data_IF_080411453693
#
_entry.id   IF_080411453693
#
_cell.length_a   1.000
_cell.length_b   1.000
_cell.length_c   1.000
_cell.angle_alpha   90.00
_cell.angle_beta   90.00
_cell.angle_gamma   90.00
#
_symmetry.space_group_name_H-M   'P 1'
#
loop_
_entity.id
_entity.type
_entity.pdbx_description
1 polymer ?
#
# COMPACT_ATOMS: atom_id res chain seq x y z
N UNK A 1 -0.44 -72.94 70.43
CA UNK A 1 -0.21 -72.40 71.52
C UNK A 1 1.08 -71.33 71.21
N UNK A 2 0.40 -69.97 70.90
CA UNK A 2 0.91 -68.78 70.97
C UNK A 2 0.23 -67.30 70.04
N UNK A 3 -0.42 -66.63 71.23
CA UNK A 3 -1.13 -65.57 70.41
C UNK A 3 0.37 -64.19 70.39
N UNK A 4 0.33 -63.59 69.38
CA UNK A 4 0.30 -62.10 70.00
C UNK A 4 0.35 -60.77 68.65
N UNK A 5 0.47 -59.93 68.68
CA UNK A 5 -0.80 -59.17 67.47
C UNK A 5 -0.07 -58.53 67.03
N UNK A 6 -1.17 -57.78 65.96
CA UNK A 6 -0.90 -55.70 65.40
C UNK A 6 -0.22 -54.88 66.31
N UNK A 7 0.31 -54.16 65.58
CA UNK A 7 1.22 -52.86 65.70
C UNK A 7 1.01 -52.12 64.14
N UNK A 8 -0.04 -51.02 63.53
CA UNK A 8 0.15 -49.87 63.56
C UNK A 8 1.25 -49.00 63.95
N UNK A 9 1.36 -47.87 63.02
CA UNK A 9 1.66 -46.79 63.36
C UNK A 9 2.77 -46.00 62.41
N UNK A 10 2.22 -44.91 61.32
CA UNK A 10 2.28 -44.11 61.35
C UNK A 10 3.98 -43.62 61.10
N UNK A 11 4.42 -43.76 59.38
CA UNK A 11 5.77 -42.96 58.60
C UNK A 11 5.17 -42.22 57.65
N UNK A 12 4.48 -41.13 58.51
CA UNK A 12 4.56 -39.98 58.23
C UNK A 12 5.15 -38.83 59.24
N UNK A 13 6.80 -38.72 59.48
CA UNK A 13 7.33 -37.65 59.99
C UNK A 13 8.28 -37.78 59.63
N UNK A 14 8.84 -37.31 58.40
CA UNK A 14 10.42 -36.80 57.96
C UNK A 14 10.54 -35.73 57.30
N UNK A 15 9.80 -34.92 56.23
CA UNK A 15 10.12 -34.13 55.40
C UNK A 15 9.89 -32.76 56.07
N UNK A 16 10.50 -32.25 57.06
CA UNK A 16 10.24 -30.86 57.65
C UNK A 16 11.58 -30.97 58.75
N UNK A 17 12.30 -32.09 58.41
CA UNK A 17 13.79 -31.86 58.91
C UNK A 17 14.73 -31.85 58.42
N UNK A 18 14.93 -31.90 56.96
CA UNK A 18 15.85 -31.61 56.20
C UNK A 18 16.16 -29.94 55.60
N UNK A 19 15.01 -29.57 56.40
CA UNK A 19 15.26 -27.75 55.54
C UNK A 19 15.69 -27.07 56.49
N UNK A 20 16.49 -27.46 57.02
CA UNK A 20 17.15 -26.54 58.38
C UNK A 20 18.33 -26.61 58.69
N UNK A 21 19.19 -27.15 57.48
CA UNK A 21 21.09 -27.61 57.42
C UNK A 21 21.22 -26.74 56.01
N UNK A 22 20.22 -26.41 55.04
CA UNK A 22 20.70 -25.15 53.86
C UNK A 22 21.17 -24.42 54.47
N UNK A 23 22.89 -24.01 54.42
CA UNK A 23 23.02 -22.73 54.72
C UNK A 23 22.56 -21.55 54.16
N UNK A 24 22.34 -20.65 55.11
CA UNK A 24 21.47 -19.20 54.89
C UNK A 24 22.41 -18.43 53.56
N UNK A 25 22.15 -18.69 52.45
CA UNK A 25 23.71 -17.74 51.49
C UNK A 25 23.24 -16.00 52.42
N UNK A 26 24.57 -16.62 52.48
CA UNK A 26 24.78 -14.70 53.19
C UNK A 26 24.11 -14.01 52.28
N UNK A 27 22.70 -13.31 52.45
CA UNK A 27 22.25 -11.94 51.84
C UNK A 27 23.27 -11.00 51.82
N UNK A 28 24.21 -10.79 50.70
CA UNK A 28 24.60 -9.89 50.17
C UNK A 28 23.68 -8.60 49.99
N UNK A 29 24.23 -7.66 51.43
CA UNK A 29 23.35 -6.41 51.47
C UNK A 29 24.37 -5.65 51.07
N UNK A 30 24.05 -5.10 49.92
CA UNK A 30 25.15 -3.73 49.05
C UNK A 30 24.88 -2.88 50.37
N UNK A 31 25.47 -1.86 50.66
CA UNK A 31 25.96 -0.85 51.34
C UNK A 31 25.16 0.27 50.49
N UNK A 32 24.67 1.13 51.45
CA UNK A 32 23.93 1.84 50.99
C UNK A 32 24.38 3.06 49.86
N UNK A 33 25.56 3.17 50.28
CA UNK A 33 26.51 4.50 49.49
C UNK A 33 26.89 3.19 47.59
N UNK A 34 26.85 1.67 47.81
CA UNK A 34 27.41 0.88 46.65
C UNK A 34 25.50 1.23 45.65
N UNK A 35 24.12 0.68 46.45
CA UNK A 35 23.16 0.97 45.99
C UNK A 35 22.56 2.26 44.91
N UNK A 36 23.14 3.47 45.87
CA UNK A 36 22.39 4.98 45.21
C UNK A 36 23.84 4.79 43.85
N UNK A 37 24.98 4.19 43.85
CA UNK A 37 25.91 4.39 43.06
C UNK A 37 25.39 3.28 41.95
N UNK A 38 24.88 1.99 42.13
CA UNK A 38 24.15 1.00 40.93
C UNK A 38 23.15 2.27 40.33
N UNK A 39 22.01 2.81 41.29
CA UNK A 39 21.30 3.35 40.45
C UNK A 39 21.48 4.46 39.65
N UNK A 40 22.23 5.70 39.91
CA UNK A 40 22.52 6.54 39.14
C UNK A 40 23.51 6.33 37.84
N UNK A 41 24.15 4.76 37.61
CA UNK A 41 24.45 4.62 37.02
C UNK A 41 23.75 3.79 36.22
N UNK A 42 22.29 2.62 36.38
CA UNK A 42 21.46 2.42 35.66
C UNK A 42 20.42 3.86 35.54
N UNK A 43 20.26 4.93 36.16
CA UNK A 43 19.32 6.17 35.34
C UNK A 43 20.17 6.71 34.52
N UNK A 44 21.26 6.81 34.36
CA UNK A 44 22.47 7.30 33.35
C UNK A 44 22.00 6.78 31.94
N UNK A 45 22.30 5.10 32.27
CA UNK A 45 22.02 4.20 31.09
C UNK A 45 21.04 4.44 30.57
N UNK A 46 20.01 4.51 31.03
CA UNK A 46 18.53 4.54 30.68
C UNK A 46 17.99 6.01 30.14
N UNK A 47 18.79 6.84 30.77
CA UNK A 47 18.91 8.44 30.01
C UNK A 47 19.90 8.80 28.69
N UNK A 48 20.66 7.74 28.52
CA UNK A 48 21.54 7.80 27.22
C UNK A 48 20.62 6.74 26.38
N UNK A 49 19.88 5.50 26.47
CA UNK A 49 19.36 4.83 25.96
C UNK A 49 18.07 5.71 25.52
N UNK A 50 17.59 6.32 26.30
CA UNK A 50 16.25 6.96 25.83
C UNK A 50 16.19 8.20 24.88
N UNK A 51 17.96 8.69 25.05
CA UNK A 51 18.58 10.00 24.44
C UNK A 51 18.49 9.40 22.43
N UNK A 52 19.03 8.46 22.52
CA UNK A 52 19.87 7.79 21.72
C UNK A 52 18.74 7.40 20.42
N UNK A 53 17.30 6.89 21.47
CA UNK A 53 16.14 6.37 20.88
C UNK A 53 15.41 7.02 20.51
N UNK A 54 14.69 8.28 20.84
CA UNK A 54 14.55 9.67 20.53
C UNK A 54 14.86 10.00 19.04
N UNK A 55 16.65 10.67 19.49
CA UNK A 55 16.88 11.03 17.98
C UNK A 55 16.90 10.07 17.23
N UNK A 56 16.89 8.09 16.93
CA UNK A 56 16.26 7.70 16.11
C UNK A 56 15.05 7.96 15.42
N UNK A 57 14.08 7.68 16.44
CA UNK A 57 13.16 7.79 15.84
C UNK A 57 12.52 9.84 15.02
N UNK A 58 12.92 10.69 15.56
CA UNK A 58 13.35 12.16 15.44
C UNK A 58 13.79 11.48 13.52
N UNK A 59 14.60 10.99 13.75
CA UNK A 59 15.63 11.19 12.35
C UNK A 59 14.50 10.29 11.30
N UNK A 60 13.85 9.17 11.68
CA UNK A 60 12.98 8.38 10.62
C UNK A 60 11.38 9.75 10.40
N UNK A 61 11.64 10.04 11.24
CA UNK A 61 9.84 10.98 11.18
C UNK A 61 10.23 11.39 10.44
N UNK A 62 11.30 12.31 10.00
CA UNK A 62 12.19 13.83 9.57
C UNK A 62 12.26 13.20 8.16
N UNK A 63 13.03 11.94 7.58
CA UNK A 63 13.44 11.08 6.42
C UNK A 63 12.09 10.93 5.72
N UNK A 64 11.30 10.51 6.71
CA UNK A 64 9.19 10.00 5.77
C UNK A 64 9.23 11.41 5.52
N UNK A 65 8.94 12.47 6.35
CA UNK A 65 8.67 13.84 5.98
C UNK A 65 8.94 14.20 4.79
N UNK A 66 10.51 14.50 4.69
CA UNK A 66 11.18 14.19 3.48
C UNK A 66 10.68 14.02 2.23
N UNK A 67 10.44 12.29 2.39
CA UNK A 67 9.99 11.46 1.29
C UNK A 67 8.61 11.90 0.91
N UNK A 68 7.70 12.43 1.71
CA UNK A 68 6.62 12.67 1.71
C UNK A 68 6.60 13.93 1.09
N UNK A 69 7.02 15.02 1.09
CA UNK A 69 7.52 16.25 0.95
C UNK A 69 7.71 16.32 -0.79
N UNK A 70 8.85 15.39 -1.17
CA UNK A 70 9.34 15.03 -2.19
C UNK A 70 7.91 14.18 -3.00
N UNK A 71 7.20 13.56 -2.99
CA UNK A 71 6.17 13.18 -3.99
C UNK A 71 4.84 12.90 -3.47
N UNK A 72 4.50 14.35 -3.02
CA UNK A 72 3.69 15.00 -2.04
C UNK A 72 2.73 15.36 -3.95
N UNK A 73 3.62 16.75 -4.54
CA UNK A 73 3.18 17.18 -5.68
C UNK A 73 3.23 16.52 -7.16
N UNK A 74 3.83 15.06 -7.03
CA UNK A 74 3.69 14.67 -7.89
C UNK A 74 2.44 13.62 -7.66
N UNK A 75 2.27 12.94 -6.42
CA UNK A 75 0.73 12.31 -6.32
C UNK A 75 -0.29 13.18 -6.41
N UNK A 76 -0.57 14.98 -5.80
CA UNK A 76 -1.54 15.95 -6.45
C UNK A 76 -1.46 15.44 -7.75
N UNK A 77 -0.71 16.22 -8.44
CA UNK A 77 -1.16 15.98 -10.30
C UNK A 77 -1.09 14.64 -10.80
N UNK A 78 -0.86 13.62 -10.00
CA UNK A 78 -1.09 12.18 -10.98
C UNK A 78 -2.88 11.95 -10.48
N UNK A 79 -3.10 12.82 -9.25
CA UNK A 79 -4.62 12.50 -8.77
C UNK A 79 -5.19 13.71 -10.03
N UNK A 80 -4.60 14.47 -9.55
CA UNK A 80 -5.30 15.79 -11.01
C UNK A 80 -5.99 15.12 -12.15
N UNK A 81 -4.77 14.37 -12.51
CA UNK A 81 -4.68 13.97 -13.96
C UNK A 81 -6.09 13.01 -14.01
N UNK A 82 -6.06 11.85 -12.99
CA UNK A 82 -6.75 10.70 -13.01
C UNK A 82 -8.76 11.52 -13.16
N UNK A 83 -8.51 12.07 -12.31
CA UNK A 83 -10.10 13.04 -12.52
C UNK A 83 -10.29 13.60 -13.56
N UNK A 84 -9.18 14.91 -14.30
CA UNK A 84 -9.70 15.29 -15.34
C UNK A 84 -9.74 14.52 -16.57
N UNK A 85 -8.99 13.36 -16.73
CA UNK A 85 -9.47 11.93 -17.76
C UNK A 85 -10.90 11.54 -17.49
N UNK A 86 -11.10 11.68 -15.92
CA UNK A 86 -12.66 10.62 -15.78
C UNK A 86 -13.50 12.26 -16.17
N UNK A 87 -13.36 12.99 -15.88
CA UNK A 87 -14.26 14.27 -16.47
C UNK A 87 -14.40 14.69 -17.94
N UNK A 88 -13.34 14.13 -18.68
CA UNK A 88 -13.47 14.13 -20.15
C UNK A 88 -14.37 13.02 -20.52
N UNK A 89 -13.98 11.72 -20.15
CA UNK A 89 -14.82 10.68 -20.72
C UNK A 89 -16.31 10.85 -19.85
N UNK A 90 -16.81 11.45 -19.08
CA UNK A 90 -17.50 11.87 -18.39
C UNK A 90 -18.79 13.30 -20.03
N UNK A 91 -18.20 13.83 -20.45
CA UNK A 91 -17.97 14.90 -21.15
C UNK A 91 -18.19 14.19 -22.51
N UNK A 92 -17.61 13.18 -22.87
CA UNK A 92 -17.41 12.13 -24.27
C UNK A 92 -18.44 11.81 -24.32
N UNK A 93 -19.16 11.17 -22.80
CA UNK A 93 -20.36 10.35 -22.93
C UNK A 93 -21.81 11.12 -23.18
N UNK A 94 -21.62 11.94 -22.52
CA UNK A 94 -22.41 12.46 -22.73
C UNK A 94 -22.70 14.01 -24.20
N UNK A 95 -21.32 14.17 -24.86
CA UNK A 95 -21.56 14.55 -25.89
C UNK A 95 -21.82 13.14 -27.20
N UNK A 96 -21.62 11.73 -26.75
CA UNK A 96 -22.09 10.58 -27.24
C UNK A 96 -23.26 10.84 -27.63
N UNK A 97 -24.28 10.70 -26.42
CA UNK A 97 -25.76 11.24 -26.58
C UNK A 97 -26.75 11.69 -27.05
N UNK A 98 -25.64 13.01 -27.55
CA UNK A 98 -26.40 14.39 -27.56
C UNK A 98 -25.99 14.86 -29.21
N UNK A 99 -24.97 14.55 -29.76
CA UNK A 99 -24.58 15.32 -31.01
C UNK A 99 -23.11 14.24 -31.32
N UNK A 100 -24.16 12.87 -31.74
CA UNK A 100 -23.09 11.68 -32.37
C UNK A 100 -22.52 12.10 -33.38
N UNK A 101 -22.68 13.26 -34.37
CA UNK A 101 -22.03 13.33 -35.93
C UNK A 101 -20.46 13.92 -34.69
N UNK A 102 -20.54 14.91 -33.79
CA UNK A 102 -19.49 15.76 -33.49
C UNK A 102 -18.95 14.67 -32.63
N UNK A 103 -19.43 14.09 -32.24
CA UNK A 103 -18.56 12.48 -31.25
C UNK A 103 -17.93 12.17 -32.38
N UNK A 104 -18.52 11.53 -33.24
CA UNK A 104 -17.55 10.89 -34.66
C UNK A 104 -16.71 11.53 -35.33
N UNK A 105 -16.57 13.12 -35.40
CA UNK A 105 -15.70 13.42 -35.82
C UNK A 105 -14.73 14.13 -34.62
N UNK A 106 -14.66 13.88 -33.78
CA UNK A 106 -13.81 13.87 -32.45
C UNK A 106 -12.90 12.63 -32.42
N UNK A 107 -13.52 11.42 -32.36
CA UNK A 107 -13.30 10.15 -32.79
C UNK A 107 -12.06 10.18 -33.28
N UNK A 108 -12.35 10.49 -35.37
CA UNK A 108 -11.23 10.49 -35.95
C UNK A 108 -10.60 11.35 -36.06
N UNK A 109 -10.72 12.76 -35.57
CA UNK A 109 -9.55 13.56 -35.51
C UNK A 109 -8.73 12.99 -34.06
N UNK A 110 -9.03 12.85 -33.20
CA UNK A 110 -8.46 12.07 -31.79
C UNK A 110 -7.02 10.72 -32.37
N UNK A 111 -7.96 9.85 -32.99
CA UNK A 111 -7.45 8.81 -33.70
C UNK A 111 -6.38 9.12 -34.88
N UNK A 112 -6.71 10.39 -35.64
CA UNK A 112 -5.83 10.42 -36.87
C UNK A 112 -4.49 10.98 -35.85
N UNK A 113 -4.88 11.54 -34.87
CA UNK A 113 -3.42 12.64 -34.05
C UNK A 113 -2.70 11.15 -33.57
N UNK A 114 -3.20 10.54 -32.78
CA UNK A 114 -2.64 9.06 -31.59
C UNK A 114 -2.01 8.43 -33.28
N UNK A 115 -2.34 8.25 -34.29
CA UNK A 115 -1.87 7.34 -35.20
C UNK A 115 -0.35 8.22 -35.76
N UNK A 116 -0.89 9.30 -36.04
CA UNK A 116 0.54 10.40 -36.70
C UNK A 116 1.37 10.07 -35.57
N UNK A 117 1.46 10.68 -34.03
CA UNK A 117 2.05 11.00 -33.37
C UNK A 117 2.68 9.44 -33.09
N UNK A 118 1.98 8.77 -32.87
CA UNK A 118 2.71 6.91 -32.45
C UNK A 118 3.86 6.43 -33.46
N UNK A 119 3.45 7.26 -34.77
CA UNK A 119 3.91 6.53 -36.31
C UNK A 119 5.45 7.33 -36.31
N UNK A 120 5.47 8.72 -35.76
CA UNK A 120 6.14 9.53 -35.60
C UNK A 120 7.13 8.91 -34.28
N UNK A 121 6.58 8.55 -33.35
CA UNK A 121 7.53 7.61 -32.12
C UNK A 121 8.27 6.22 -32.67
N UNK A 122 7.27 5.81 -33.27
CA UNK A 122 7.97 4.64 -34.12
C UNK A 122 9.27 4.87 -34.96
N UNK A 123 9.27 5.71 -35.60
CA UNK A 123 10.43 6.06 -36.62
C UNK A 123 11.67 6.44 -35.07
N UNK A 124 11.03 7.63 -34.39
CA UNK A 124 12.55 8.10 -33.51
C UNK A 124 12.71 7.16 -32.43
N UNK A 125 12.16 5.52 -32.22
CA UNK A 125 12.12 5.19 -31.03
C UNK A 125 13.85 3.81 -31.35
N UNK A 126 14.68 4.58 -30.41
CA UNK A 126 15.71 3.44 -30.41
C UNK A 126 15.99 2.56 -29.85
N UNK A 127 14.53 1.94 -28.92
CA UNK A 127 14.38 0.86 -28.13
C UNK A 127 13.75 -0.09 -29.16
N UNK A 128 13.42 -1.44 -28.37
CA UNK A 128 12.85 -2.54 -29.15
C UNK A 128 11.22 -2.21 -28.10
N UNK A 129 11.45 -1.81 -27.27
CA UNK A 129 10.06 -1.60 -26.49
C UNK A 129 9.04 -0.35 -26.55
N UNK A 130 9.98 0.82 -27.19
CA UNK A 130 9.46 2.16 -27.58
C UNK A 130 8.63 1.79 -28.67
N UNK A 131 9.47 0.79 -29.47
CA UNK A 131 8.47 0.52 -31.27
C UNK A 131 7.16 -0.26 -30.78
N UNK A 132 7.39 -1.36 -30.49
CA UNK A 132 6.23 -2.36 -29.73
C UNK A 132 4.77 -1.14 -29.00
N UNK A 133 5.47 -0.33 -28.55
CA UNK A 133 4.16 0.55 -28.05
C UNK A 133 3.87 1.58 -28.97
N UNK A 134 4.47 2.35 -29.60
CA UNK A 134 4.07 3.13 -31.03
C UNK A 134 3.34 2.12 -31.86
N UNK A 135 3.57 0.60 -32.12
CA UNK A 135 2.80 0.16 -32.90
C UNK A 135 1.37 -0.07 -32.25
N UNK A 136 1.72 -0.38 -30.85
CA UNK A 136 0.13 -0.62 -30.73
C UNK A 136 -0.74 0.54 -30.83
N UNK A 137 -0.07 1.62 -30.33
CA UNK A 137 -0.42 3.18 -29.89
C UNK A 137 -1.46 3.44 -31.46
N UNK A 138 -0.70 3.28 -32.66
CA UNK A 138 -1.15 3.35 -34.14
C UNK A 138 -2.13 2.20 -34.18
N UNK A 139 -2.14 1.22 -33.65
CA UNK A 139 -3.13 -0.08 -34.01
C UNK A 139 -4.53 1.19 -33.56
N UNK A 140 -4.18 1.60 -32.44
CA UNK A 140 -5.46 1.88 -31.27
C UNK A 140 -6.17 3.03 -31.59
N UNK A 141 -4.82 3.97 -32.51
CA UNK A 141 -5.17 5.19 -33.21
C UNK A 141 -6.39 4.43 -34.73
N UNK A 142 -5.84 3.59 -35.44
CA UNK A 142 -6.43 3.30 -36.36
C UNK A 142 -7.76 2.82 -36.29
N UNK A 143 -8.17 2.00 -35.18
CA UNK A 143 -9.45 1.60 -34.73
C UNK A 143 -10.64 2.67 -34.14
N UNK A 144 -9.56 3.60 -33.65
CA UNK A 144 -11.02 4.85 -32.79
C UNK A 144 -11.21 5.35 -34.58
N UNK A 145 -10.71 5.47 -35.43
CA UNK A 145 -11.11 6.37 -36.69
C UNK A 145 -12.09 5.10 -37.41
N UNK A 146 -11.69 4.18 -37.50
CA UNK A 146 -12.99 3.14 -38.08
C UNK A 146 -14.47 3.11 -37.21
N UNK A 147 -14.26 3.52 -35.88
CA UNK A 147 -15.27 3.52 -35.04
C UNK A 147 -15.87 5.07 -35.42
N UNK A 148 -14.86 5.73 -35.42
CA UNK A 148 -15.49 7.32 -35.43
C UNK A 148 -16.30 7.30 -36.75
N UNK A 149 -16.03 6.80 -38.02
CA UNK A 149 -16.27 6.78 -38.94
C UNK A 149 -17.85 6.11 -39.21
N UNK A 150 -17.78 4.67 -38.26
CA UNK A 150 -19.12 3.97 -37.83
C UNK A 150 -19.96 5.19 -37.48
N UNK A 151 -19.52 5.56 -36.47
CA UNK A 151 -20.48 6.62 -35.33
C UNK A 151 -21.25 7.64 -36.31
N UNK A 152 -20.57 8.06 -37.34
CA UNK A 152 -20.92 9.18 -38.48
C UNK A 152 -21.73 8.58 -39.22
N UNK A 153 -21.73 7.50 -39.60
CA UNK A 153 -22.81 6.67 -40.47
C UNK A 153 -24.32 6.56 -40.32
N UNK A 154 -24.02 6.33 -38.68
CA UNK A 154 -25.72 6.50 -37.40
C UNK A 154 -26.15 7.67 -37.60
N UNK A 155 -27.47 7.52 -37.97
CA UNK A 155 -28.33 8.53 -37.42
C UNK A 155 -29.00 8.69 -36.20
N UNK A 156 -29.06 9.10 -35.35
CA UNK A 156 -29.78 9.79 -34.01
C UNK A 156 -30.84 10.69 -34.39
N UNK A 157 -32.26 10.04 -34.08
CA UNK A 157 -32.42 8.63 -32.68
C UNK A 157 -32.67 7.50 -33.92
N UNK A 158 -32.46 6.46 -33.66
CA UNK A 158 -32.71 5.36 -34.14
C UNK A 158 -34.07 5.55 -35.03
N UNK A 159 -34.31 5.17 -35.98
CA UNK A 159 -35.52 5.06 -36.65
C UNK A 159 -36.37 3.64 -36.19
N UNK A 160 -37.65 4.21 -35.15
CA UNK A 160 -38.41 2.97 -34.92
C UNK A 160 -38.92 2.68 -36.37
N UNK A 161 -38.46 1.46 -36.46
CA UNK A 161 -39.56 0.70 -37.74
C UNK A 161 -40.60 0.65 -37.05
N UNK A 162 -41.87 1.26 -37.48
CA UNK A 162 -43.28 0.94 -36.83
C UNK A 162 -43.76 -0.16 -37.73
N UNK A 163 -42.60 -1.52 -37.54
CA UNK A 163 -43.56 -2.50 -37.84
C UNK A 163 -45.11 -2.29 -37.13
N UNK A 164 -45.97 -3.03 -37.90
CA UNK A 164 -47.46 -3.16 -37.60
C UNK A 164 -48.49 -2.28 -37.06
N UNK A 165 -48.88 -1.30 -38.43
CA UNK A 165 -49.81 -0.72 -38.44
C UNK A 165 -50.45 -1.30 -40.01
N UNK A 166 -50.94 -2.18 -40.24
CA UNK A 166 -51.75 -2.81 -41.46
C UNK A 166 -52.61 -4.16 -41.17
#
# INVERSE_FOLDING_TARGET
MSRRPLASASRRGNIWRERKDSPEEPAVTLSPKARDRIYSLIGLAMGVSAAILSDHIGGIVRALQQVAQQYLASLVFQSLFIVMIGAIAAALFKLRTRRLRLYANLEILFGLFASVYAANELYAALTPESRTKGLFATVAGIYIIIRGLDNRQKSYPPSVAVEGAG
#
